data_IF_421167095780
#
_entry.id   IF_421167095780
#
_cell.length_a   1.000
_cell.length_b   1.000
_cell.length_c   1.000
_cell.angle_alpha   90.00
_cell.angle_beta   90.00
_cell.angle_gamma   90.00
#
_symmetry.space_group_name_H-M   'P 1'
#
loop_
_entity.id
_entity.type
_entity.pdbx_description
1 polymer ?
#
# COMPACT_ATOMS: atom_id res chain seq x y z
N UNK A 1 -39.09 -44.31 -11.35
CA UNK A 1 -38.94 -43.48 -9.94
C UNK A 1 -37.67 -42.62 -10.08
N UNK A 2 -37.55 -41.71 -10.32
CA UNK A 2 -36.17 -40.70 -10.72
C UNK A 2 -35.80 -40.37 -9.61
N UNK A 3 -34.70 -40.01 -9.16
CA UNK A 3 -34.35 -39.82 -7.48
C UNK A 3 -34.75 -38.04 -7.56
N UNK A 4 -35.12 -37.14 -6.89
CA UNK A 4 -35.35 -35.82 -6.84
C UNK A 4 -34.02 -34.92 -6.45
N UNK A 5 -32.89 -35.68 -5.90
CA UNK A 5 -32.29 -34.89 -5.70
C UNK A 5 -30.66 -34.87 -6.01
N UNK A 6 -30.52 -33.93 -7.37
CA UNK A 6 -29.71 -33.82 -8.25
C UNK A 6 -29.78 -31.91 -8.55
N UNK A 7 -30.09 -31.39 -7.27
CA UNK A 7 -29.87 -30.26 -7.69
C UNK A 7 -28.46 -29.65 -8.15
N UNK A 8 -28.19 -28.63 -9.08
CA UNK A 8 -27.25 -28.31 -10.12
C UNK A 8 -26.35 -27.18 -8.96
N UNK A 9 -25.72 -27.92 -8.60
CA UNK A 9 -24.42 -27.10 -7.91
C UNK A 9 -23.61 -25.75 -8.60
N UNK A 10 -25.04 -24.80 -9.07
CA UNK A 10 -24.31 -23.80 -9.95
C UNK A 10 -23.43 -23.13 -8.55
N UNK A 11 -21.91 -23.53 -8.89
CA UNK A 11 -20.97 -22.34 -8.08
C UNK A 11 -21.67 -20.95 -8.15
N UNK A 12 -21.71 -20.22 -7.08
CA UNK A 12 -21.74 -19.28 -6.73
C UNK A 12 -20.00 -18.47 -6.63
N UNK A 13 -19.98 -18.18 -8.07
CA UNK A 13 -18.90 -17.11 -7.95
C UNK A 13 -19.49 -15.73 -7.46
N UNK A 14 -18.71 -15.82 -5.40
CA UNK A 14 -19.02 -14.37 -5.16
C UNK A 14 -18.43 -13.07 -6.06
N UNK A 15 -19.39 -12.15 -6.60
CA UNK A 15 -18.68 -11.28 -7.61
C UNK A 15 -18.43 -10.27 -6.30
N UNK A 16 -17.32 -10.59 -6.10
CA UNK A 16 -16.58 -9.48 -4.95
C UNK A 16 -16.26 -8.38 -6.56
N UNK A 17 -16.92 -7.24 -6.07
CA UNK A 17 -16.61 -6.24 -6.93
C UNK A 17 -15.47 -5.66 -6.45
N UNK A 18 -14.53 -5.28 -7.48
CA UNK A 18 -13.56 -4.85 -6.99
C UNK A 18 -13.36 -3.56 -6.60
N UNK A 19 -12.45 -3.29 -5.81
CA UNK A 19 -12.23 -2.46 -4.63
C UNK A 19 -11.95 -0.99 -5.53
N UNK A 20 -12.54 0.12 -4.73
CA UNK A 20 -12.81 1.72 -5.60
C UNK A 20 -11.80 2.51 -5.22
N UNK A 21 -11.23 3.84 -5.58
CA UNK A 21 -10.26 4.33 -5.26
C UNK A 21 -10.95 5.06 -3.91
N UNK A 22 -12.23 4.97 -3.45
CA UNK A 22 -12.39 5.31 -2.50
C UNK A 22 -12.03 4.20 -1.42
N UNK A 23 -12.83 3.09 -1.24
CA UNK A 23 -12.02 2.20 -0.72
C UNK A 23 -10.59 2.09 -0.32
N UNK A 24 -10.13 2.54 -1.23
CA UNK A 24 -8.80 2.30 -0.93
C UNK A 24 -8.20 3.48 -0.23
N UNK A 25 -8.66 4.34 -0.39
CA UNK A 25 -8.08 5.64 0.00
C UNK A 25 -8.69 5.30 1.93
N UNK A 26 -9.89 4.80 1.90
CA UNK A 26 -10.41 5.35 3.40
C UNK A 26 -9.47 4.11 3.79
N UNK A 27 -9.48 2.61 3.52
CA UNK A 27 -8.53 1.66 4.43
C UNK A 27 -7.31 2.46 4.63
N UNK A 28 -6.50 3.21 3.95
CA UNK A 28 -5.16 3.63 3.96
C UNK A 28 -5.39 4.95 5.25
N UNK A 29 -6.65 5.34 5.35
CA UNK A 29 -6.52 6.32 6.38
C UNK A 29 -7.14 5.89 7.69
N UNK A 30 -7.90 4.52 7.86
CA UNK A 30 -8.27 4.03 8.94
C UNK A 30 -7.15 2.86 9.66
N UNK A 31 -6.18 2.71 8.63
CA UNK A 31 -4.83 1.71 9.00
C UNK A 31 -3.81 3.17 9.56
N UNK A 32 -3.78 3.96 8.93
CA UNK A 32 -2.62 5.15 9.35
C UNK A 32 -3.36 5.69 10.68
N UNK A 33 -4.70 6.23 10.88
CA UNK A 33 -5.20 6.67 12.40
C UNK A 33 -5.12 5.44 13.14
N UNK A 34 -4.75 4.27 12.77
CA UNK A 34 -4.31 3.44 14.31
C UNK A 34 -3.31 4.01 14.91
N UNK A 35 -2.33 4.14 13.99
CA UNK A 35 -0.76 4.31 14.41
C UNK A 35 -0.22 5.88 14.57
N UNK A 36 -1.00 6.52 14.25
CA UNK A 36 -1.43 8.00 14.52
C UNK A 36 -2.78 8.77 14.92
N UNK A 37 -2.94 7.77 15.92
CA UNK A 37 -4.25 8.53 16.77
C UNK A 37 -4.21 10.46 16.73
N UNK A 38 -3.54 11.07 16.72
CA UNK A 38 -3.57 12.57 16.56
C UNK A 38 -3.68 13.27 15.61
N UNK A 39 -3.74 12.14 14.41
CA UNK A 39 -4.01 12.64 12.90
C UNK A 39 -5.58 12.84 12.81
N UNK A 40 -6.51 12.46 13.90
CA UNK A 40 -7.97 12.74 13.33
C UNK A 40 -7.94 14.00 15.09
N UNK A 41 -7.54 14.04 15.80
CA UNK A 41 -7.39 15.09 16.50
C UNK A 41 -6.81 16.82 15.96
N UNK A 42 -5.97 16.45 15.02
CA UNK A 42 -5.90 17.25 14.24
C UNK A 42 -7.12 18.29 13.22
N UNK A 43 -7.17 16.70 11.91
CA UNK A 43 -8.63 17.21 11.03
C UNK A 43 -9.67 17.47 11.57
N UNK A 44 -9.78 16.66 13.38
CA UNK A 44 -11.25 17.47 13.83
C UNK A 44 -11.03 18.80 14.20
N UNK A 45 -9.58 19.22 14.48
CA UNK A 45 -9.27 20.98 14.84
C UNK A 45 -9.67 22.05 13.38
N UNK A 46 -8.90 21.16 12.17
CA UNK A 46 -8.97 21.95 10.99
C UNK A 46 -10.60 21.96 10.46
N UNK A 47 -11.31 21.08 10.66
CA UNK A 47 -12.78 21.32 10.71
C UNK A 47 -14.01 22.14 11.41
N UNK A 48 -12.96 22.50 12.66
CA UNK A 48 -14.14 23.10 13.39
C UNK A 48 -13.66 24.37 12.84
N UNK A 49 -12.70 25.04 12.21
CA UNK A 49 -12.66 26.05 11.71
C UNK A 49 -13.08 26.80 10.28
N UNK A 50 -13.87 25.49 9.80
CA UNK A 50 -14.18 25.75 8.26
C UNK A 50 -13.11 25.79 7.37
N UNK A 51 -12.43 24.78 7.85
CA UNK A 51 -11.17 24.72 6.85
C UNK A 51 -11.39 23.37 5.81
N UNK A 52 -11.11 23.60 4.69
CA UNK A 52 -11.12 22.29 3.90
C UNK A 52 -10.15 21.71 3.61
N UNK A 53 -10.00 20.21 4.66
CA UNK A 53 -9.21 19.29 4.93
C UNK A 53 -9.09 19.13 3.48
N UNK A 54 -7.82 18.67 2.78
CA UNK A 54 -7.97 17.29 1.74
C UNK A 54 -6.26 16.68 1.92
N UNK A 55 -6.16 15.58 1.37
CA UNK A 55 -5.20 14.92 1.44
C UNK A 55 -4.13 15.40 0.42
N UNK A 56 -3.24 16.09 0.35
CA UNK A 56 -2.58 16.29 -0.91
C UNK A 56 -1.27 15.41 -1.21
N UNK A 57 -0.82 14.41 0.32
CA UNK A 57 -0.15 12.92 -0.51
C UNK A 57 0.05 12.03 0.82
N UNK A 58 0.46 11.10 -0.33
CA UNK A 58 0.67 9.63 0.48
C UNK A 58 1.62 9.09 -0.06
N UNK A 59 2.30 8.40 1.38
CA UNK A 59 3.49 8.27 0.80
C UNK A 59 3.48 6.58 1.34
N UNK A 60 4.36 5.52 0.56
CA UNK A 60 4.55 4.48 0.54
C UNK A 60 5.95 3.61 0.82
N UNK A 61 6.36 2.93 1.27
CA UNK A 61 8.08 2.69 1.57
C UNK A 61 8.38 0.96 1.16
N UNK A 62 8.86 0.40 0.55
CA UNK A 62 9.04 -0.69 0.38
C UNK A 62 10.87 -1.16 0.32
N UNK A 63 11.40 -2.42 0.06
CA UNK A 63 12.65 -2.69 -0.40
C UNK A 63 12.61 -2.92 -2.01
N UNK A 64 14.01 -2.67 -2.87
CA UNK A 64 14.49 -2.90 -3.65
C UNK A 64 14.18 -4.54 -4.08
N UNK A 65 14.61 -5.14 -3.47
CA UNK A 65 14.43 -6.61 -3.71
C UNK A 65 13.56 -7.96 -2.74
N UNK A 66 12.36 -7.35 -3.20
CA UNK A 66 11.33 -7.69 -2.11
C UNK A 66 9.91 -8.17 -3.08
N UNK A 67 9.62 -9.58 -2.55
CA UNK A 67 7.66 -9.31 -3.56
C UNK A 67 6.96 -8.29 -3.50
N UNK A 68 7.02 -7.19 -3.03
CA UNK A 68 6.37 -6.37 -2.93
C UNK A 68 7.23 -5.18 -2.97
N UNK A 69 8.46 -4.97 -4.29
CA UNK A 69 9.05 -4.14 -4.67
C UNK A 69 8.27 -2.65 -5.27
N UNK A 70 8.86 -1.58 -5.59
CA UNK A 70 8.28 -1.05 -6.41
C UNK A 70 7.33 -1.19 -7.76
N UNK A 71 8.12 -1.90 -8.75
CA UNK A 71 7.54 -2.89 -9.74
C UNK A 71 6.32 -3.71 -9.57
N UNK A 72 6.56 -4.33 -8.40
CA UNK A 72 5.21 -5.32 -7.90
C UNK A 72 4.04 -4.59 -7.34
N UNK A 73 4.11 -2.88 -6.59
CA UNK A 73 2.92 -2.53 -5.86
C UNK A 73 2.34 -1.49 -6.82
N UNK A 74 3.56 -0.32 -8.13
CA UNK A 74 3.28 0.28 -8.76
C UNK A 74 1.59 -0.09 -9.65
N UNK A 75 1.73 -1.63 -10.53
CA UNK A 75 0.35 -1.61 -11.06
C UNK A 75 -0.96 -1.69 -10.59
N UNK A 76 -0.63 -2.03 -8.90
CA UNK A 76 -2.48 -1.51 -8.44
C UNK A 76 -2.27 0.36 -8.45
N UNK A 77 -1.53 1.08 -8.18
CA UNK A 77 -2.05 2.65 -8.32
C UNK A 77 -2.53 2.76 -9.58
N UNK A 78 -1.74 2.44 -10.74
CA UNK A 78 -2.14 2.41 -12.29
C UNK A 78 -3.95 1.84 -12.31
N UNK A 79 -4.41 0.66 -11.68
CA UNK A 79 -5.43 -0.02 -11.73
C UNK A 79 -6.51 1.23 -11.14
N UNK A 80 -5.71 2.01 -10.60
CA UNK A 80 -6.94 3.00 -9.83
C UNK A 80 -6.97 4.24 -10.57
N UNK A 81 -6.16 4.27 -11.90
CA UNK A 81 -6.09 5.83 -12.20
C UNK A 81 -4.92 6.51 -12.24
N UNK A 82 -4.46 6.04 -11.76
CA UNK A 82 -3.04 6.98 -11.44
C UNK A 82 -1.67 6.92 -12.44
N UNK A 83 -1.21 7.84 -12.63
CA UNK A 83 -0.21 8.20 -13.60
C UNK A 83 1.07 8.49 -13.44
N UNK A 84 2.29 7.74 -13.98
CA UNK A 84 3.46 7.88 -13.41
C UNK A 84 3.98 9.61 -14.04
N UNK A 85 4.60 10.28 -13.02
CA UNK A 85 4.58 11.71 -13.47
C UNK A 85 6.53 11.74 -13.59
N UNK A 86 7.42 11.58 -12.43
CA UNK A 86 8.31 12.10 -11.93
C UNK A 86 9.18 11.00 -11.16
N UNK A 87 10.20 10.55 -11.79
CA UNK A 87 11.72 9.67 -11.01
C UNK A 87 12.24 10.77 -9.65
N UNK A 88 12.03 9.84 -8.53
CA UNK A 88 13.14 10.85 -7.89
C UNK A 88 14.13 9.74 -7.43
N UNK A 89 15.14 10.23 -6.94
CA UNK A 89 16.77 10.09 -6.70
C UNK A 89 17.01 10.40 -5.49
N UNK A 90 16.84 9.97 -4.05
CA UNK A 90 17.56 10.36 -2.94
C UNK A 90 19.02 9.88 -2.41
N UNK A 91 19.95 10.00 -2.80
CA UNK A 91 21.51 9.39 -2.98
C UNK A 91 22.03 9.71 -1.36
N UNK A 92 21.38 10.36 -0.51
CA UNK A 92 21.70 10.71 0.88
C UNK A 92 21.23 9.49 1.71
N UNK A 93 19.86 9.07 1.32
CA UNK A 93 19.09 7.81 2.07
C UNK A 93 19.40 7.21 1.01
N UNK A 94 19.44 6.48 0.15
CA UNK A 94 19.60 5.45 -0.88
C UNK A 94 18.80 5.02 -0.93
N UNK A 95 17.50 5.69 -1.31
CA UNK A 95 16.21 5.85 -1.74
C UNK A 95 15.76 5.74 -3.48
N UNK A 96 14.94 5.57 -4.08
CA UNK A 96 14.80 5.50 -5.29
C UNK A 96 13.20 5.02 -5.16
N UNK A 97 12.08 6.65 -6.30
CA UNK A 97 11.20 6.33 -5.68
C UNK A 97 10.12 7.18 -6.77
N UNK A 98 8.78 6.77 -7.68
CA UNK A 98 8.12 7.72 -8.36
C UNK A 98 7.06 8.52 -7.70
N UNK A 99 7.24 9.50 -8.16
CA UNK A 99 5.66 10.24 -7.40
C UNK A 99 4.32 9.86 -8.46
N UNK A 100 3.22 9.92 -8.19
CA UNK A 100 2.11 9.57 -8.91
C UNK A 100 0.95 10.74 -8.90
N UNK A 101 0.12 10.59 -9.81
CA UNK A 101 -1.04 12.10 -10.15
C UNK A 101 -2.33 11.32 -10.61
N UNK A 102 -2.97 11.42 -9.87
CA UNK A 102 -4.78 10.98 -10.61
C UNK A 102 -4.84 11.85 -11.32
N UNK A 103 -5.93 12.18 -12.60
CA UNK A 103 -5.81 12.92 -13.45
C UNK A 103 -7.31 14.16 -12.34
N UNK A 104 -8.52 13.49 -11.60
CA UNK A 104 -9.38 13.90 -11.17
C UNK A 104 -8.37 14.88 -9.66
N UNK A 105 -9.13 15.94 -9.92
CA UNK A 105 -8.84 17.05 -9.05
C UNK A 105 -9.27 16.07 -7.05
N UNK A 106 -8.88 16.98 -6.45
CA UNK A 106 -9.21 16.76 -4.73
C UNK A 106 -8.67 14.67 -4.52
N UNK A 107 -8.06 14.20 -5.71
CA UNK A 107 -6.99 13.09 -4.90
C UNK A 107 -6.16 13.29 -4.51
N UNK A 108 -5.43 12.68 -3.71
CA UNK A 108 -4.20 12.35 -3.34
C UNK A 108 -3.13 12.01 -4.19
N UNK A 109 -1.97 13.07 -4.07
CA UNK A 109 -0.88 12.47 -4.82
C UNK A 109 -0.07 11.03 -3.93
N UNK A 110 0.06 10.28 -4.79
CA UNK A 110 1.34 8.73 -4.43
C UNK A 110 2.31 9.00 -4.68
N UNK A 111 3.25 8.53 -4.00
CA UNK A 111 4.89 8.96 -3.53
C UNK A 111 4.79 7.43 -3.53
N UNK A 112 5.74 6.42 -4.29
CA UNK A 112 5.80 5.08 -4.11
C UNK A 112 7.60 5.38 -3.72
N UNK A 113 8.39 4.74 -2.71
CA UNK A 113 9.83 4.89 -2.33
C UNK A 113 10.45 3.40 -1.89
N UNK A 114 11.17 2.96 -2.91
CA UNK A 114 12.16 1.72 -2.14
C UNK A 114 13.77 1.98 -1.96
N UNK A 115 13.55 1.03 -0.91
CA UNK A 115 15.21 1.44 -0.54
C UNK A 115 16.49 0.68 -1.25
N UNK A 116 17.23 0.99 -1.94
CA UNK A 116 17.98 0.83 -2.90
C UNK A 116 19.19 -0.23 -1.99
N UNK A 117 18.91 -1.79 -1.61
CA UNK A 117 19.60 -2.59 -0.61
C UNK A 117 21.23 -2.78 -0.94
N UNK A 118 21.45 -2.43 -2.33
CA UNK A 118 22.40 -2.98 -2.67
C UNK A 118 23.99 -1.74 -2.71
N UNK A 119 23.25 -0.28 -1.90
CA UNK A 119 23.85 0.72 -1.34
C UNK A 119 24.08 0.76 0.15
N UNK A 120 23.65 -1.01 0.94
CA UNK A 120 23.76 -0.93 2.02
C UNK A 120 24.90 -1.75 2.42
N UNK A 121 25.44 -2.03 4.07
CA UNK A 121 26.33 -3.08 3.74
C UNK A 121 25.94 -4.46 4.17
N UNK A 122 26.57 -5.58 3.86
CA UNK A 122 25.98 -6.49 4.56
C UNK A 122 25.39 -7.60 5.02
N UNK A 123 25.64 -7.06 6.49
CA UNK A 123 24.91 -6.97 7.51
C UNK A 123 23.95 -6.21 7.69
N UNK A 124 23.29 -5.01 7.00
CA UNK A 124 22.11 -4.73 6.81
C UNK A 124 21.54 -5.67 6.13
N UNK A 125 21.80 -6.17 4.97
CA UNK A 125 21.26 -6.30 3.69
C UNK A 125 20.79 -7.71 3.99
N UNK A 126 21.67 -8.80 4.90
CA UNK A 126 21.35 -10.12 5.46
C UNK A 126 20.35 -9.97 6.25
N UNK A 127 19.84 -8.99 7.14
CA UNK A 127 18.71 -8.43 7.90
C UNK A 127 17.84 -8.18 7.30
N UNK A 128 17.28 -7.91 6.51
CA UNK A 128 16.54 -6.90 5.43
C UNK A 128 16.03 -8.66 4.47
N UNK A 129 17.27 -9.48 4.08
CA UNK A 129 17.02 -10.66 3.38
C UNK A 129 16.05 -11.41 4.75
N UNK A 130 16.07 -11.45 5.76
CA UNK A 130 15.19 -12.53 6.54
C UNK A 130 13.99 -11.72 6.75
N UNK A 131 14.03 -10.45 6.93
CA UNK A 131 12.11 -10.13 7.18
C UNK A 131 11.69 -10.00 5.30
N UNK A 132 12.03 -9.99 4.40
CA UNK A 132 11.83 -9.99 3.23
C UNK A 132 11.42 -11.22 2.69
N UNK A 133 12.19 -12.42 3.01
CA UNK A 133 11.77 -13.90 2.89
C UNK A 133 10.41 -14.90 3.54
N UNK A 134 9.66 -13.47 4.37
CA UNK A 134 8.59 -13.62 5.45
C UNK A 134 7.39 -13.13 4.38
N UNK A 135 7.82 -12.31 3.42
CA UNK A 135 6.51 -12.08 2.63
C UNK A 135 6.44 -13.26 1.23
N UNK A 136 5.13 -13.13 1.36
CA UNK A 136 4.72 -14.17 0.38
C UNK A 136 4.35 -14.01 -1.06
N UNK A 137 4.89 -14.00 -2.03
CA UNK A 137 4.86 -13.66 -3.18
C UNK A 137 3.68 -13.39 -3.58
N UNK A 138 2.40 -13.86 -3.44
CA UNK A 138 0.63 -14.08 -3.44
C UNK A 138 0.58 -12.43 -3.18
N UNK A 139 1.13 -12.14 -2.10
CA UNK A 139 0.64 -11.08 -1.04
C UNK A 139 0.68 -9.52 -2.07
N UNK A 140 1.36 -9.34 -3.34
CA UNK A 140 1.26 -8.51 -3.87
C UNK A 140 0.46 -8.84 -5.31
N UNK A 141 -0.45 -9.36 -5.10
CA UNK A 141 -1.34 -9.74 -6.13
C UNK A 141 -2.83 -8.86 -5.93
N UNK A 142 -2.69 -8.55 -5.08
CA UNK A 142 -3.87 -7.86 -4.45
C UNK A 142 -3.87 -6.25 -3.93
N UNK A 143 -4.55 -5.02 -3.97
CA UNK A 143 -3.79 -3.82 -3.60
C UNK A 143 -3.72 -3.50 -1.90
N UNK A 144 -4.63 -4.97 -1.45
CA UNK A 144 -4.45 -5.19 0.35
C UNK A 144 -3.52 -4.63 0.85
N UNK A 145 -2.48 -5.15 -0.10
CA UNK A 145 -0.71 -5.21 0.29
C UNK A 145 -0.39 -3.85 0.97
N UNK A 146 -1.16 -3.00 0.40
CA UNK A 146 -0.79 -1.25 0.53
C UNK A 146 -1.33 -0.51 2.09
N UNK A 147 -2.09 -1.38 2.22
CA UNK A 147 -2.60 -1.16 3.90
C UNK A 147 -2.58 -2.38 4.82
N UNK A 148 -1.94 -3.55 4.32
CA UNK A 148 -2.18 -5.00 5.29
C UNK A 148 -1.58 -4.62 6.31
N UNK A 149 -0.46 -3.91 6.58
CA UNK A 149 0.39 -3.96 7.89
C UNK A 149 2.13 -3.91 7.71
N UNK A 150 2.72 -4.94 8.97
CA UNK A 150 3.87 -5.75 8.26
C UNK A 150 3.59 -6.69 7.57
N UNK A 151 4.25 -7.38 6.59
CA UNK A 151 4.19 -8.74 6.24
C UNK A 151 5.22 -9.88 6.88
N UNK A 152 5.65 -9.23 7.53
CA UNK A 152 6.72 -10.38 8.35
C UNK A 152 6.74 -9.86 9.84
N UNK A 153 7.58 -11.00 10.64
CA UNK A 153 7.24 -10.85 12.28
C UNK A 153 8.47 -9.46 12.56
N UNK A 154 7.53 -8.69 13.55
CA UNK A 154 8.34 -7.99 13.72
C UNK A 154 9.45 -7.55 14.79
N UNK A 155 10.78 -7.25 14.48
CA UNK A 155 11.64 -7.65 15.61
C UNK A 155 11.23 -7.20 17.09
N UNK A 156 11.84 -8.23 18.01
CA UNK A 156 11.57 -7.73 19.15
C UNK A 156 12.05 -6.14 19.82
N UNK A 157 13.74 -6.09 19.37
CA UNK A 157 14.31 -4.67 19.61
C UNK A 157 13.33 -3.69 18.95
N UNK A 158 12.20 -3.73 17.75
CA UNK A 158 11.32 -2.23 16.91
C UNK A 158 10.19 -2.14 17.86
N UNK A 159 9.98 -2.94 18.71
CA UNK A 159 8.45 -2.50 19.76
C UNK A 159 8.89 -1.96 21.57
#
# INVERSE_FOLDING_TARGET
MADPLKEDSKSFKLNILPMTLDDFLNNLWQGYTKIAPQALDIRKLLESKDEIWANDHIAFRTYDRSPIALADLEPHLLSFGYERFEPYAFEDKKLRAYGYLHPEEGRPRVFLSELETHKLSDRANQLIDELVKQVEPARSKDADVLFAGPLWDIPEEAV
#
